data_IF_606927199525
#
_entry.id   IF_606927199525
#
_cell.length_a   1.000
_cell.length_b   1.000
_cell.length_c   1.000
_cell.angle_alpha   90.00
_cell.angle_beta   90.00
_cell.angle_gamma   90.00
#
_symmetry.space_group_name_H-M   'P 1'
#
loop_
_entity.id
_entity.type
_entity.pdbx_description
1 polymer ?
#
# COMPACT_ATOMS: atom_id res chain seq x y z
N UNK A 1 -4.77 4.44 -11.44
CA UNK A 1 -3.57 5.47 -10.26
C UNK A 1 -3.83 6.66 -10.67
N UNK A 2 -4.41 7.78 -10.50
CA UNK A 2 -4.35 9.04 -10.34
C UNK A 2 -4.89 9.41 -9.46
N UNK A 3 -6.13 9.21 -9.23
CA UNK A 3 -7.01 9.60 -8.48
C UNK A 3 -7.72 10.79 -8.90
N UNK A 4 -7.90 11.02 -9.96
CA UNK A 4 -8.50 11.93 -10.75
C UNK A 4 -10.10 11.84 -11.47
N UNK A 5 -10.75 10.79 -10.42
CA UNK A 5 -12.07 10.81 -10.44
C UNK A 5 -12.66 11.68 -8.79
N UNK A 6 -13.98 11.93 -8.94
CA UNK A 6 -14.82 12.57 -7.79
C UNK A 6 -15.97 11.64 -7.19
N UNK A 7 -16.38 11.01 -6.44
CA UNK A 7 -17.20 10.71 -6.21
C UNK A 7 -17.42 11.43 -4.44
N UNK A 8 -18.77 11.41 -4.14
CA UNK A 8 -19.30 11.26 -2.67
C UNK A 8 -18.78 10.54 -1.47
N UNK A 9 -18.84 10.56 -0.36
CA UNK A 9 -18.28 9.74 0.58
C UNK A 9 -19.38 8.19 0.25
N UNK A 10 -20.66 9.04 0.51
CA UNK A 10 -21.91 7.44 0.26
C UNK A 10 -21.75 7.03 -1.12
N UNK A 11 -21.34 7.57 -2.03
CA UNK A 11 -21.15 6.59 -3.04
C UNK A 11 -19.65 6.14 -3.47
N UNK A 12 -18.85 6.36 -2.99
CA UNK A 12 -17.70 5.52 -2.61
C UNK A 12 -17.91 4.31 -1.74
N UNK A 13 -18.70 4.15 -0.52
CA UNK A 13 -19.23 3.55 0.63
C UNK A 13 -20.29 2.40 -0.64
N UNK A 14 -20.83 3.01 -1.19
CA UNK A 14 -22.21 2.16 -2.40
C UNK A 14 -21.57 1.20 -3.19
N UNK A 15 -20.08 2.05 -3.78
CA UNK A 15 -19.25 1.36 -4.92
C UNK A 15 -18.71 0.00 -4.24
N UNK A 16 -18.04 -0.13 -3.20
CA UNK A 16 -17.18 -0.82 -2.44
C UNK A 16 -17.96 -1.92 -1.05
N UNK A 17 -18.99 -1.35 -1.12
CA UNK A 17 -20.32 -2.59 0.06
C UNK A 17 -20.03 -3.88 -0.40
N UNK A 18 -20.81 -4.08 -1.56
CA UNK A 18 -21.02 -5.45 -2.27
C UNK A 18 -19.53 -6.34 -2.30
N UNK A 19 -18.49 -5.83 -2.41
CA UNK A 19 -17.33 -6.55 -2.38
C UNK A 19 -16.64 -6.56 -1.03
N UNK A 20 -16.95 -6.02 -0.02
CA UNK A 20 -16.59 -5.70 1.13
C UNK A 20 -17.55 -6.91 2.08
N UNK A 21 -18.84 -6.93 1.84
CA UNK A 21 -20.28 -7.90 2.45
C UNK A 21 -19.84 -9.22 1.95
N UNK A 22 -19.08 -9.16 0.79
CA UNK A 22 -18.82 -10.92 0.22
C UNK A 22 -17.72 -11.62 0.85
N UNK A 23 -16.66 -10.62 0.99
CA UNK A 23 -15.69 -10.83 1.60
C UNK A 23 -15.52 -11.00 3.13
N UNK A 24 -16.09 -10.34 4.20
CA UNK A 24 -16.24 -10.81 5.27
C UNK A 24 -17.24 -11.47 5.67
N UNK A 25 -18.40 -11.89 4.48
CA UNK A 25 -18.97 -13.31 5.04
C UNK A 25 -18.51 -14.80 4.18
N UNK A 26 -17.92 -14.27 3.46
CA UNK A 26 -16.81 -14.97 3.82
C UNK A 26 -15.77 -15.65 4.71
N UNK A 27 -15.35 -14.58 5.61
CA UNK A 27 -14.71 -15.24 6.84
C UNK A 27 -12.80 -14.89 6.53
N UNK A 28 -12.87 -13.70 5.99
CA UNK A 28 -11.42 -13.04 5.58
C UNK A 28 -11.30 -13.03 6.98
N UNK A 29 -9.90 -13.14 7.29
CA UNK A 29 -9.37 -12.24 8.70
C UNK A 29 -8.97 -11.18 8.51
N UNK A 30 -8.47 -10.73 6.82
CA UNK A 30 -8.28 -9.11 7.39
C UNK A 30 -8.39 -8.64 5.38
N UNK A 31 -8.83 -7.20 5.74
CA UNK A 31 -8.98 -7.02 4.22
C UNK A 31 -8.11 -6.17 3.85
N UNK A 32 -8.23 -6.44 2.46
CA UNK A 32 -6.78 -5.35 1.84
C UNK A 32 -7.41 -4.35 1.22
N UNK A 33 -7.06 -3.12 1.47
CA UNK A 33 -7.61 -1.41 1.06
C UNK A 33 -5.96 -1.25 0.41
N UNK A 34 -5.91 -1.93 -0.73
CA UNK A 34 -4.14 -1.90 -1.25
C UNK A 34 -4.36 -0.96 -3.11
N UNK A 35 -3.63 -0.43 -3.33
CA UNK A 35 -3.17 0.42 -4.86
C UNK A 35 -3.96 1.79 -4.39
N UNK A 36 -4.40 2.47 -2.62
CA UNK A 36 -5.19 3.26 -3.01
C UNK A 36 -4.39 4.68 -3.94
N UNK A 37 -4.86 5.25 -4.33
CA UNK A 37 -4.61 6.42 -5.17
C UNK A 37 -4.98 7.69 -4.41
N UNK A 38 -6.24 7.66 -3.80
CA UNK A 38 -7.13 8.65 -3.14
C UNK A 38 -7.74 8.79 -1.37
N UNK A 39 -7.07 9.50 -0.74
CA UNK A 39 -7.20 9.40 0.88
C UNK A 39 -8.76 9.96 0.85
N UNK A 40 -9.53 10.46 -0.02
CA UNK A 40 -11.16 10.77 0.69
C UNK A 40 -11.73 8.92 0.46
N UNK A 41 -11.30 8.51 -0.52
CA UNK A 41 -11.87 6.84 -0.51
C UNK A 41 -11.63 5.98 0.11
N UNK A 42 -10.41 6.51 0.84
CA UNK A 42 -10.06 5.36 2.10
C UNK A 42 -10.93 5.90 2.98
N UNK A 43 -10.82 6.86 3.13
CA UNK A 43 -11.97 7.04 4.28
C UNK A 43 -13.38 7.11 4.95
N UNK A 44 -13.75 7.00 2.90
CA UNK A 44 -15.37 6.56 2.79
C UNK A 44 -15.62 5.11 3.13
N UNK A 45 -14.37 4.23 2.85
CA UNK A 45 -14.19 2.54 3.18
C UNK A 45 -14.06 2.42 4.38
N UNK A 46 -13.25 3.10 5.01
CA UNK A 46 -12.78 3.02 6.36
C UNK A 46 -14.48 3.35 7.76
N UNK A 47 -14.65 4.20 6.74
CA UNK A 47 -16.15 4.95 8.32
C UNK A 47 -17.49 3.57 7.70
N UNK A 48 -17.81 3.07 6.44
CA UNK A 48 -18.61 2.03 6.17
C UNK A 48 -18.05 0.85 7.21
N UNK A 49 -16.36 0.49 6.90
CA UNK A 49 -15.65 -0.77 7.87
C UNK A 49 -16.25 0.03 9.65
N UNK A 50 -16.15 0.36 9.74
CA UNK A 50 -16.64 1.07 11.66
C UNK A 50 -17.80 0.82 12.06
N UNK A 51 -19.04 1.51 10.64
CA UNK A 51 -20.34 1.21 11.16
C UNK A 51 -20.78 -0.17 11.18
N UNK A 52 -20.20 -0.97 9.91
CA UNK A 52 -20.97 -2.28 9.89
C UNK A 52 -19.83 -3.47 10.13
N UNK A 53 -18.84 -3.28 10.07
CA UNK A 53 -18.11 -4.60 10.35
C UNK A 53 -16.36 -3.65 11.22
N UNK A 54 -16.87 -3.53 12.91
CA UNK A 54 -16.55 -2.79 13.64
C UNK A 54 -15.08 -3.32 14.48
N UNK A 55 -15.35 -4.88 14.06
CA UNK A 55 -14.16 -5.96 14.64
C UNK A 55 -13.14 -6.33 13.07
N UNK A 56 -13.51 -5.81 11.72
CA UNK A 56 -12.56 -6.45 10.59
C UNK A 56 -11.70 -5.98 10.66
N UNK A 57 -10.69 -6.48 11.13
CA UNK A 57 -8.94 -5.86 10.36
C UNK A 57 -8.40 -5.64 9.10
N UNK A 58 -7.95 -4.10 8.98
CA UNK A 58 -7.31 -4.02 7.66
C UNK A 58 -6.27 -3.27 7.40
N UNK A 59 -5.40 -3.64 6.02
CA UNK A 59 -4.02 -2.51 6.12
C UNK A 59 -4.76 -1.36 4.88
N UNK A 60 -3.88 -0.61 4.75
CA UNK A 60 -4.40 0.27 3.94
C UNK A 60 -2.92 0.40 3.07
N UNK A 61 -2.43 0.47 2.04
CA UNK A 61 -1.49 1.06 1.39
C UNK A 61 -1.87 1.91 -0.05
N UNK A 62 -1.02 3.00 -0.03
CA UNK A 62 -1.15 3.69 -1.14
C UNK A 62 -0.20 3.91 -2.72
N UNK A 63 -0.73 4.75 -3.57
CA UNK A 63 0.23 4.30 -4.87
C UNK A 63 0.38 6.34 -4.23
N UNK A 64 1.69 6.45 -5.20
CA UNK A 64 2.39 8.02 -4.92
C UNK A 64 3.02 8.18 -6.54
N UNK A 65 2.92 9.26 -6.30
CA UNK A 65 3.10 10.29 -7.94
C UNK A 65 4.72 10.78 -7.20
N UNK A 66 5.30 10.78 -5.51
CA UNK A 66 6.60 11.10 -5.90
C UNK A 66 6.99 10.49 -3.97
N UNK A 67 7.86 10.38 -3.64
CA UNK A 67 8.20 9.90 -2.56
C UNK A 67 7.73 10.38 -1.14
N UNK A 68 6.55 11.44 -1.48
CA UNK A 68 6.15 12.59 -0.64
C UNK A 68 4.75 12.61 -0.37
N UNK A 69 4.21 12.13 -1.64
CA UNK A 69 2.82 12.45 -2.03
C UNK A 69 2.18 11.37 -2.70
N UNK A 70 0.88 10.85 -1.95
CA UNK A 70 -0.17 9.90 -2.89
C UNK A 70 -0.47 10.57 -4.25
N UNK A 71 -0.93 10.06 -4.93
CA UNK A 71 -1.47 9.86 -6.54
C UNK A 71 -2.42 10.74 -6.45
N UNK A 72 -3.40 11.07 -5.79
CA UNK A 72 -4.23 12.59 -5.97
C UNK A 72 -3.82 14.01 -5.25
N UNK A 73 -2.52 14.17 -4.99
CA UNK A 73 -1.83 15.29 -4.71
C UNK A 73 -1.62 15.48 -3.53
N UNK A 74 -2.07 14.79 -2.52
CA UNK A 74 -2.62 14.96 -1.21
C UNK A 74 -1.38 14.50 -0.38
N UNK A 75 -0.37 14.92 0.08
CA UNK A 75 0.92 14.78 1.10
C UNK A 75 0.67 13.66 1.68
N UNK A 76 1.70 12.44 1.79
CA UNK A 76 1.94 11.68 2.70
C UNK A 76 1.46 11.15 3.83
N UNK A 77 2.33 12.42 4.47
CA UNK A 77 2.11 12.55 5.96
C UNK A 77 0.66 12.66 6.21
N UNK A 78 -0.09 12.83 5.99
CA UNK A 78 -1.04 13.53 6.02
C UNK A 78 -2.12 12.42 5.94
N UNK A 79 -1.60 11.65 4.67
CA UNK A 79 -2.85 10.57 4.48
C UNK A 79 -2.27 9.45 5.57
N UNK A 80 -1.39 9.13 6.04
CA UNK A 80 -0.79 8.14 6.77
C UNK A 80 -1.24 8.78 7.90
N UNK A 81 -1.28 9.82 8.97
CA UNK A 81 -1.95 10.27 9.96
C UNK A 81 -3.64 10.52 10.19
N UNK A 82 -3.97 10.69 9.09
CA UNK A 82 -5.25 10.22 8.51
C UNK A 82 -5.97 9.30 9.03
N UNK A 83 -5.25 7.52 9.40
CA UNK A 83 -5.72 6.29 9.19
C UNK A 83 -5.15 6.13 10.77
N UNK A 84 -4.45 7.04 11.59
CA UNK A 84 -4.52 6.77 13.54
C UNK A 84 -5.36 6.34 14.09
N UNK A 85 -6.76 7.36 14.24
CA UNK A 85 -7.98 7.09 14.78
C UNK A 85 -8.78 5.92 13.92
N UNK A 86 -8.28 5.02 13.56
CA UNK A 86 -8.62 3.83 12.64
C UNK A 86 -8.45 2.90 13.75
N UNK A 87 -8.48 2.22 14.76
CA UNK A 87 -8.27 1.03 15.86
C UNK A 87 -8.52 -0.09 14.80
N UNK A 88 -8.98 -0.16 13.77
CA UNK A 88 -8.98 -1.51 12.57
C UNK A 88 -8.18 -1.79 11.54
N UNK A 89 -7.34 -0.70 11.55
CA UNK A 89 -6.01 -0.21 10.98
C UNK A 89 -4.70 -0.70 11.29
N UNK A 90 -4.55 -1.97 11.17
CA UNK A 90 -3.35 -2.87 11.74
C UNK A 90 -2.07 -2.05 10.91
N UNK A 91 -1.97 -2.12 9.72
CA UNK A 91 -0.67 -1.34 9.24
C UNK A 91 -1.25 -0.76 8.30
N UNK A 92 -0.18 0.46 7.86
CA UNK A 92 -0.43 1.15 7.03
C UNK A 92 0.98 0.88 5.57
N UNK A 93 0.68 1.95 4.18
CA UNK A 93 2.21 1.49 3.48
C UNK A 93 1.20 1.96 2.28
N UNK A 94 2.75 1.20 1.31
CA UNK A 94 2.49 1.92 -0.07
C UNK A 94 3.11 0.32 -1.16
N UNK A 95 1.89 0.42 -2.18
CA UNK A 95 2.59 -0.74 -3.13
C UNK A 95 2.29 0.05 -4.53
N UNK A 96 2.51 -0.66 -5.50
CA UNK A 96 2.91 -0.52 -6.83
C UNK A 96 3.82 0.60 -6.88
N UNK A 97 4.50 1.12 -6.68
CA UNK A 97 5.49 2.36 -6.79
C UNK A 97 6.83 1.23 -7.17
N UNK A 98 7.71 2.79 -7.90
CA UNK A 98 9.15 2.27 -8.09
C UNK A 98 10.16 1.87 -7.07
N UNK A 99 11.19 1.10 -7.08
CA UNK A 99 12.14 0.32 -6.08
C UNK A 99 12.67 2.01 -5.57
N UNK A 100 12.71 2.87 -6.56
CA UNK A 100 13.68 4.00 -5.58
C UNK A 100 12.70 5.05 -4.49
N UNK A 101 11.14 5.04 -4.66
CA UNK A 101 10.47 5.58 -4.27
C UNK A 101 10.26 5.31 -2.32
N UNK A 102 10.57 3.74 -2.55
CA UNK A 102 10.17 3.10 -1.21
C UNK A 102 10.95 3.54 0.02
N UNK A 103 12.23 3.50 -0.28
CA UNK A 103 12.66 3.78 1.28
C UNK A 103 12.68 5.41 1.53
N UNK A 104 12.80 6.59 1.16
CA UNK A 104 12.15 7.68 1.75
C UNK A 104 11.01 7.79 1.84
N UNK A 105 9.94 7.48 1.47
CA UNK A 105 8.24 7.31 1.53
C UNK A 105 8.50 6.19 3.36
N UNK A 106 9.31 5.14 3.44
CA UNK A 106 9.58 4.63 4.88
C UNK A 106 9.85 5.29 5.61
N UNK A 107 10.44 6.44 5.42
CA UNK A 107 11.48 6.86 6.52
C UNK A 107 10.41 8.36 6.63
N UNK A 108 9.43 8.92 5.63
CA UNK A 108 8.74 9.80 6.10
C UNK A 108 7.55 8.96 6.92
N UNK A 109 7.05 7.86 6.65
CA UNK A 109 5.89 7.09 7.66
C UNK A 109 6.39 7.04 8.88
N UNK A 110 7.40 6.30 9.39
CA UNK A 110 7.93 6.28 10.45
C UNK A 110 7.78 7.02 11.53
N UNK A 111 8.20 8.32 10.87
CA UNK A 111 7.86 9.36 11.93
C UNK A 111 6.52 9.93 12.36
N UNK A 112 5.71 9.25 11.88
CA UNK A 112 4.21 9.46 11.71
C UNK A 112 3.56 8.70 12.72
N UNK A 113 3.58 7.42 12.45
CA UNK A 113 2.93 6.30 12.81
C UNK A 113 3.53 5.27 13.49
N UNK A 114 3.02 4.68 14.54
CA UNK A 114 3.25 3.51 15.32
C UNK A 114 2.71 1.98 14.78
N UNK A 115 2.06 2.28 13.77
CA UNK A 115 1.42 0.98 13.01
C UNK A 115 2.64 0.64 12.15
N UNK A 116 2.22 -0.92 11.99
CA UNK A 116 3.47 -1.68 11.03
C UNK A 116 3.17 -1.53 9.74
N UNK A 117 4.68 -0.79 9.20
CA UNK A 117 4.92 -0.55 7.52
C UNK A 117 4.67 -1.69 6.44
N UNK A 118 3.83 -1.83 6.24
CA UNK A 118 3.58 -2.70 4.47
C UNK A 118 3.96 -2.21 3.61
N UNK A 119 5.06 -2.74 3.05
CA UNK A 119 5.58 -2.29 0.92
C UNK A 119 5.67 -3.62 0.37
N UNK A 120 5.09 -3.43 -0.81
CA UNK A 120 5.42 -4.32 -2.22
C UNK A 120 5.63 -3.66 -3.57
N UNK A 121 6.63 -3.09 -3.82
CA UNK A 121 7.11 -2.20 -4.66
C UNK A 121 6.46 -3.06 -6.28
N UNK A 122 6.95 -2.62 -7.31
CA UNK A 122 7.25 -2.96 -8.88
C UNK A 122 8.61 -2.80 -8.65
N UNK A 123 8.85 -4.14 -9.76
CA UNK A 123 10.47 -4.33 -10.18
C UNK A 123 10.95 -2.79 -10.86
N UNK A 124 10.50 -1.51 -10.79
CA UNK A 124 10.46 -0.77 -11.51
C UNK A 124 11.10 -0.58 -13.10
N UNK A 125 9.36 -1.42 -13.68
CA UNK A 125 9.83 -1.43 -14.75
C UNK A 125 8.77 -0.34 -15.09
N UNK A 126 8.62 0.36 -16.20
CA UNK A 126 7.44 1.10 -16.61
C UNK A 126 6.22 0.94 -16.94
N UNK A 127 5.22 0.78 -16.65
CA UNK A 127 4.00 0.35 -17.93
C UNK A 127 3.41 1.32 -18.70
N UNK A 128 3.63 1.47 -20.00
CA UNK A 128 2.66 1.98 -21.01
C UNK A 128 1.30 1.73 -21.60
N UNK A 129 0.09 2.46 -20.85
CA UNK A 129 -1.16 2.02 -21.14
C UNK A 129 -1.61 2.10 -22.52
N UNK A 130 -0.53 2.43 -23.79
CA UNK A 130 -1.47 2.60 -25.21
C UNK A 130 -0.91 0.78 -25.16
N UNK A 131 0.19 0.95 -25.23
CA UNK A 131 1.10 -0.54 -25.59
C UNK A 131 0.38 -1.54 -24.88
N UNK A 132 0.15 -1.25 -23.36
CA UNK A 132 -0.28 -2.72 -22.55
C UNK A 132 0.52 -3.28 -22.32
N UNK A 133 2.16 -2.81 -22.17
CA UNK A 133 3.24 -3.81 -22.07
C UNK A 133 4.02 -3.07 -21.03
N UNK A 134 5.12 -3.60 -20.26
CA UNK A 134 6.08 -3.15 -19.65
C UNK A 134 7.49 -3.26 -19.94
N UNK A 135 8.14 -2.01 -19.93
CA UNK A 135 9.50 -1.83 -20.41
C UNK A 135 10.52 -2.90 -19.07
N UNK A 136 11.48 -2.85 -19.55
CA UNK A 136 12.59 -3.44 -18.98
C UNK A 136 12.89 -2.28 -17.16
N UNK A 137 13.39 -2.85 -16.35
CA UNK A 137 13.38 -2.00 -15.24
C UNK A 137 14.74 -1.10 -15.98
N UNK A 138 14.65 0.41 -15.14
CA UNK A 138 15.56 1.08 -15.47
C UNK A 138 16.88 1.37 -14.18
N UNK A 139 16.60 0.43 -13.40
CA UNK A 139 17.61 0.41 -11.91
C UNK A 139 18.24 -0.82 -12.31
N UNK A 140 19.56 -0.52 -11.76
CA UNK A 140 19.79 -2.10 -11.43
C UNK A 140 19.90 -2.33 -10.17
N UNK A 141 19.38 -2.22 -9.46
CA UNK A 141 19.24 -2.10 -7.92
C UNK A 141 18.09 -3.47 -7.46
N UNK A 142 18.26 -4.60 -6.72
CA UNK A 142 17.86 -5.43 -6.74
C UNK A 142 16.75 -5.54 -5.49
N UNK A 143 15.70 -6.63 -5.27
CA UNK A 143 15.12 -6.74 -3.89
C UNK A 143 16.18 -7.38 -2.75
N UNK A 144 16.95 -7.96 -3.57
CA UNK A 144 18.27 -8.36 -1.86
C UNK A 144 19.06 -7.60 -1.59
N UNK A 145 19.14 -6.21 -2.46
CA UNK A 145 20.28 -5.29 -1.69
C UNK A 145 19.26 -4.58 -1.27
N UNK A 146 18.09 -4.22 -1.43
CA UNK A 146 17.30 -3.45 -0.90
C UNK A 146 16.82 -3.46 0.35
N UNK A 147 16.37 -4.84 0.60
CA UNK A 147 14.99 -5.06 1.57
C UNK A 147 16.09 -4.87 2.77
N UNK A 148 17.42 -4.59 2.89
CA UNK A 148 17.59 -4.45 4.39
C UNK A 148 17.91 -2.93 5.02
N UNK A 149 17.87 -2.30 3.72
CA UNK A 149 17.54 -0.71 3.92
C UNK A 149 15.94 -0.69 4.20
N UNK A 150 15.25 -1.12 3.56
CA UNK A 150 13.91 -1.13 3.49
C UNK A 150 13.22 -1.25 5.02
N UNK A 151 13.77 -2.64 6.04
CA UNK A 151 13.60 -3.21 7.01
C UNK A 151 13.96 -2.09 8.08
N UNK A 152 15.45 -1.68 7.87
CA UNK A 152 15.84 -0.23 9.04
C UNK A 152 14.97 0.95 8.47
N UNK A 153 14.66 1.31 7.88
CA UNK A 153 13.95 2.43 7.44
C UNK A 153 11.82 2.06 8.19
N UNK A 154 11.73 0.66 8.93
CA UNK A 154 10.60 0.58 9.56
C UNK A 154 9.69 -0.70 8.79
N UNK A 155 10.23 -0.70 7.76
CA UNK A 155 9.24 -2.13 7.02
C UNK A 155 8.96 -3.13 7.64
N UNK A 156 7.92 -4.06 7.84
CA UNK A 156 8.15 -4.81 8.98
C UNK A 156 7.04 -6.29 8.20
N UNK A 157 6.39 -5.91 7.28
CA UNK A 157 5.46 -6.43 6.06
C UNK A 157 6.00 -6.13 4.59
N UNK A 158 6.95 -7.12 4.03
CA UNK A 158 7.14 -6.97 2.56
C UNK A 158 7.00 -7.95 1.28
N UNK A 159 6.79 -7.71 0.39
CA UNK A 159 6.30 -8.20 -1.14
C UNK A 159 6.64 -7.48 -1.65
N UNK A 160 6.28 -7.84 -2.74
CA UNK A 160 6.45 -7.42 -4.38
C UNK A 160 4.77 -7.43 -5.13
N UNK A 161 4.94 -6.19 -6.12
CA UNK A 161 3.59 -6.21 -6.48
C UNK A 161 4.22 -6.18 -8.09
N UNK A 162 3.56 -5.56 -9.31
CA UNK A 162 3.69 -5.39 -10.52
C UNK A 162 5.13 -6.04 -10.97
N UNK A 163 5.47 -6.92 -11.59
CA UNK A 163 6.57 -7.08 -12.58
C UNK A 163 7.52 -8.08 -11.53
N UNK A 164 7.41 -8.33 -9.98
CA UNK A 164 7.33 -9.16 -8.91
C UNK A 164 7.43 -10.98 -9.59
N UNK A 165 8.35 -11.71 -9.01
CA UNK A 165 7.76 -12.82 -9.06
C UNK A 165 8.39 -13.67 -7.89
N UNK A 166 8.44 -14.77 -7.91
CA UNK A 166 9.08 -15.76 -7.05
C UNK A 166 10.63 -15.77 -6.46
N UNK A 167 11.47 -15.19 -7.19
CA UNK A 167 12.58 -14.84 -6.55
C UNK A 167 12.54 -13.15 -5.65
N UNK A 168 11.94 -12.62 -6.09
CA UNK A 168 11.96 -11.27 -5.22
C UNK A 168 11.38 -11.58 -3.72
N UNK A 169 10.69 -13.13 -3.63
CA UNK A 169 9.60 -13.15 -2.47
C UNK A 169 10.48 -14.40 -1.98
N UNK A 170 11.56 -15.38 -2.66
CA UNK A 170 12.35 -15.87 -1.55
C UNK A 170 13.41 -14.85 -1.19
N UNK A 171 14.25 -13.58 -1.88
CA UNK A 171 15.10 -13.17 -1.41
C UNK A 171 14.59 -12.10 0.34
N UNK A 172 13.22 -11.97 0.06
CA UNK A 172 12.25 -11.24 1.15
C UNK A 172 11.82 -12.31 2.41
N UNK A 173 11.89 -13.61 2.12
CA UNK A 173 11.64 -14.68 3.39
C UNK A 173 13.33 -15.16 3.90
N UNK A 174 14.39 -15.21 3.14
CA UNK A 174 15.84 -15.40 3.01
C UNK A 174 16.32 -14.41 4.05
N UNK A 175 16.29 -12.85 3.73
CA UNK A 175 16.21 -11.90 4.39
C UNK A 175 15.76 -12.02 6.11
N UNK A 176 14.21 -12.45 6.00
CA UNK A 176 13.80 -12.26 7.33
C UNK A 176 14.20 -13.14 8.27
N UNK A 177 14.54 -14.75 7.60
CA UNK A 177 14.92 -15.82 8.12
C UNK A 177 16.28 -15.88 8.60
N UNK A 178 17.14 -14.84 8.27
CA UNK A 178 18.67 -14.41 8.67
C UNK A 178 18.45 -13.44 10.43
N UNK A 179 17.68 -12.45 10.14
CA UNK A 179 17.10 -11.64 11.12
C UNK A 179 16.21 -11.75 12.10
N UNK A 180 15.62 -13.12 12.16
CA UNK A 180 14.65 -13.43 13.50
C UNK A 180 15.71 -13.51 14.59
#
# INVERSE_FOLDING_TARGET
YRGDYELSAEEYQQFHLPRIEELVNAGVDILAIETQPKLDEVLAILELLKKKYPQQKVYVSYTLSDDDTISDGTPLPRAIHALEDYSQVIAVGINCVKLELVEPALKNMKEITDKHLIVYPNSSAVYDPKSKTWSQPKTSATFEELIPNWYEAGARIIGGCCTTGPKEIKAVADFIKRNR
#
